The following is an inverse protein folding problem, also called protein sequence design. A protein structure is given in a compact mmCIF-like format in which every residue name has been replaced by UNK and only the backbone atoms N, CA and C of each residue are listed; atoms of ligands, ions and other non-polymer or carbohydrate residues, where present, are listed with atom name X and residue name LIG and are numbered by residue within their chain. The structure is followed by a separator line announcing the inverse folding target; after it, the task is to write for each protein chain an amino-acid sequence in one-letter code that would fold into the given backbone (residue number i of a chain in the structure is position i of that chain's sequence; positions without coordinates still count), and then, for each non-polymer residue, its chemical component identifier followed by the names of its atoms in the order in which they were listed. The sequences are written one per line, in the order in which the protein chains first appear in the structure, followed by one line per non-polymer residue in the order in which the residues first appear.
data_IF_343274471938
#
_entry.id   IF_343274471938
#
_cell.length_a   1.000
_cell.length_b   1.000
_cell.length_c   1.000
_cell.angle_alpha   90.00
_cell.angle_beta   90.00
_cell.angle_gamma   90.00
#
_symmetry.space_group_name_H-M   'P 1'
#
loop_
_entity.id
_entity.type
_entity.pdbx_description
1 polymer ?
#
# COMPACT_ATOMS: atom_id res chain seq x y z
N UNK A 1 11.27 4.39 1.86
CA UNK A 1 10.65 3.47 3.24
C UNK A 1 9.15 3.11 2.64
N UNK A 2 8.75 1.78 2.71
CA UNK A 2 7.76 0.87 2.21
C UNK A 2 7.12 0.81 3.45
N UNK A 3 5.59 0.51 3.02
CA UNK A 3 4.67 -0.04 4.33
C UNK A 3 4.07 -1.47 3.07
N UNK A 4 3.90 -2.33 3.47
CA UNK A 4 3.14 -3.52 3.14
C UNK A 4 3.11 -4.86 3.91
N UNK A 5 2.35 -5.21 3.57
CA UNK A 5 2.17 -6.98 4.31
C UNK A 5 3.02 -7.60 4.00
N UNK A 6 3.62 -9.07 4.63
CA UNK A 6 4.34 -9.69 3.96
C UNK A 6 4.16 -10.64 3.14
N UNK A 7 4.97 -10.82 1.94
CA UNK A 7 5.03 -12.29 1.59
C UNK A 7 5.61 -13.41 1.89
N UNK A 8 5.34 -14.28 2.60
CA UNK A 8 6.31 -15.34 2.90
C UNK A 8 7.30 -16.01 1.72
N UNK A 9 6.23 -16.03 0.49
CA UNK A 9 7.16 -16.54 -0.99
C UNK A 9 7.76 -15.76 -1.79
N UNK A 10 8.11 -14.79 -1.24
CA UNK A 10 9.03 -13.23 -1.55
C UNK A 10 8.37 -12.77 -3.58
N UNK A 11 7.26 -13.07 -3.44
CA UNK A 11 6.59 -13.02 -5.00
C UNK A 11 5.96 -11.74 -5.09
N UNK A 12 5.75 -11.08 -4.07
CA UNK A 12 5.01 -9.85 -3.66
C UNK A 12 5.35 -9.33 -2.26
N UNK A 13 4.35 -8.32 -1.78
CA UNK A 13 4.46 -7.82 -0.76
C UNK A 13 5.72 -7.08 -0.37
N UNK A 14 6.17 -6.66 1.10
CA UNK A 14 7.04 -6.40 1.82
C UNK A 14 8.76 -6.74 1.13
N UNK A 15 8.19 -8.53 1.28
CA UNK A 15 9.69 -8.98 0.75
C UNK A 15 10.12 -8.76 -0.94
N UNK A 16 9.17 -8.77 -1.97
CA UNK A 16 9.72 -8.35 -3.22
C UNK A 16 9.61 -6.79 -3.12
N UNK A 17 9.19 -5.93 -2.05
CA UNK A 17 9.70 -4.26 -2.32
C UNK A 17 10.98 -4.30 -2.11
N UNK A 18 11.60 -5.41 -0.72
CA UNK A 18 12.63 -4.80 -0.18
C UNK A 18 14.14 -5.07 -1.30
N UNK A 19 13.46 -6.80 -1.72
CA UNK A 19 14.89 -7.30 -2.80
C UNK A 19 14.91 -6.22 -4.32
N UNK A 20 13.66 -5.78 -4.56
CA UNK A 20 14.04 -4.91 -5.60
C UNK A 20 14.36 -3.30 -5.16
N UNK A 21 14.28 -2.82 -4.27
CA UNK A 21 14.35 -1.80 -4.11
C UNK A 21 16.49 -1.91 -3.61
N UNK A 22 16.63 -2.90 -2.88
CA UNK A 22 18.44 -3.66 -3.09
C UNK A 22 18.62 -3.81 -4.45
N UNK A 23 18.02 -4.26 -5.20
CA UNK A 23 18.58 -4.38 -6.47
C UNK A 23 18.98 -3.58 -7.12
N UNK A 24 18.14 -2.44 -6.86
CA UNK A 24 18.93 -0.80 -7.35
C UNK A 24 19.79 -0.01 -6.94
N UNK A 25 20.74 -1.07 -6.02
CA UNK A 25 21.54 -0.29 -5.26
C UNK A 25 21.00 1.10 -4.06
N UNK A 26 19.66 0.90 -3.98
CA UNK A 26 18.96 1.71 -2.80
C UNK A 26 18.75 0.95 -1.24
N UNK A 27 18.49 2.00 -0.43
CA UNK A 27 18.62 1.19 0.75
C UNK A 27 17.14 1.13 0.95
N UNK A 28 16.22 -0.37 1.18
CA UNK A 28 15.41 -0.01 1.86
C UNK A 28 14.73 -0.63 3.24
N UNK A 29 14.01 0.28 3.34
CA UNK A 29 13.53 0.80 4.78
C UNK A 29 12.39 0.00 5.24
N UNK A 30 11.38 -0.99 5.97
CA UNK A 30 10.62 -1.58 5.70
C UNK A 30 9.91 -1.67 6.98
N UNK A 31 8.53 -0.97 6.95
CA UNK A 31 6.97 -1.18 7.54
C UNK A 31 6.49 -2.33 7.28
N UNK A 32 6.29 -3.17 8.16
CA UNK A 32 5.24 -4.20 8.49
C UNK A 32 4.14 -3.69 8.82
N UNK A 33 3.06 -3.83 8.14
CA UNK A 33 1.84 -3.15 7.99
C UNK A 33 0.75 -4.52 8.24
N UNK A 34 0.93 -6.23 7.87
CA UNK A 34 0.06 -7.21 8.34
C UNK A 34 1.29 -7.92 7.69
N UNK A 35 0.50 -9.60 8.25
CA UNK A 35 1.35 -10.89 8.03
C UNK A 35 0.82 -11.44 7.18
N UNK A 36 0.63 -12.10 6.15
CA UNK A 36 -0.53 -13.07 5.14
C UNK A 36 0.43 -14.10 5.30
N UNK A 37 -0.71 -15.06 5.31
CA UNK A 37 -0.89 -16.43 5.06
C UNK A 37 -1.42 -16.44 3.89
N UNK A 38 0.06 -17.10 2.60
CA UNK A 38 -0.20 -17.37 1.28
C UNK A 38 1.01 -18.39 1.10
N UNK A 39 0.67 -18.91 -0.26
CA UNK A 39 1.80 -19.75 -0.91
C UNK A 39 1.59 -18.90 -2.40
N UNK A 40 1.92 -19.52 -3.29
CA UNK A 40 2.03 -19.41 -4.68
C UNK A 40 0.35 -19.35 -5.57
N UNK A 41 -0.06 -19.91 -4.84
CA UNK A 41 -1.57 -20.48 -5.23
C UNK A 41 -2.36 -19.06 -4.73
N UNK A 42 -2.31 -18.87 -3.63
CA UNK A 42 -3.22 -17.72 -2.88
C UNK A 42 -3.03 -17.21 -1.72
N UNK A 43 -4.19 -16.42 -1.21
CA UNK A 43 -3.70 -15.76 0.34
C UNK A 43 -4.92 -16.02 1.08
N UNK A 44 -4.50 -17.11 2.36
CA UNK A 44 -5.43 -17.84 2.95
C UNK A 44 -5.98 -16.96 3.81
N UNK A 45 -5.17 -15.61 4.52
CA UNK A 45 -5.36 -14.91 5.36
C UNK A 45 -4.77 -13.59 5.58
N UNK A 46 -4.41 -13.07 6.41
CA UNK A 46 -4.55 -11.23 6.65
C UNK A 46 -4.53 -11.44 7.73
N UNK A 47 -3.31 -10.85 8.83
CA UNK A 47 -3.37 -10.65 9.89
C UNK A 47 -3.10 -9.00 9.92
N UNK A 48 -3.81 -7.81 10.08
CA UNK A 48 -3.28 -6.50 10.65
C UNK A 48 -1.86 -6.19 11.38
N UNK A 49 -1.30 -5.52 11.34
CA UNK A 49 -0.25 -4.92 12.39
C UNK A 49 -1.17 -4.14 13.03
N UNK A 50 -0.82 -3.90 14.47
CA UNK A 50 -1.57 -2.74 15.49
C UNK A 50 -0.75 -1.77 14.56
N UNK A 51 -1.68 -0.47 14.68
CA UNK A 51 -1.43 0.96 13.94
C UNK A 51 -0.63 1.58 14.72
N UNK A 52 -0.79 1.55 16.14
CA UNK A 52 0.54 1.99 17.19
C UNK A 52 1.75 1.96 16.68
N UNK A 53 1.53 0.23 16.85
CA UNK A 53 3.39 -0.57 16.21
C UNK A 53 3.74 0.19 15.25
N UNK A 54 2.67 -0.03 13.92
CA UNK A 54 3.05 0.40 12.70
C UNK A 54 3.54 1.84 12.92
N UNK A 55 3.14 3.01 13.59
CA UNK A 55 3.45 4.35 13.63
C UNK A 55 5.15 4.51 14.74
N UNK A 56 5.04 3.25 15.29
CA UNK A 56 6.17 3.63 16.14
C UNK A 56 7.74 2.97 15.27
N UNK A 57 7.65 1.88 15.02
CA UNK A 57 8.37 1.55 13.42
C UNK A 57 8.60 2.53 12.99
N UNK A 58 7.85 3.41 12.32
CA UNK A 58 8.35 4.87 11.24
C UNK A 58 8.82 5.53 11.54
N UNK A 59 7.92 5.99 12.78
CA UNK A 59 8.85 7.38 14.07
C UNK A 59 9.73 7.15 14.16
N UNK A 60 10.59 5.80 14.75
CA UNK A 60 11.89 5.30 14.87
C UNK A 60 13.08 5.92 14.03
N UNK A 61 12.52 5.45 12.80
CA UNK A 61 13.27 5.36 11.56
C UNK A 61 13.86 6.78 11.22
N UNK A 62 12.33 7.34 11.21
CA UNK A 62 12.68 8.69 10.74
C UNK A 62 13.48 9.76 11.69
N UNK A 63 13.67 9.27 12.67
CA UNK A 63 13.94 9.82 14.05
C UNK A 63 15.44 9.56 13.49
N UNK A 64 16.43 8.58 12.50
CA UNK A 64 17.41 7.95 12.84
C UNK A 64 17.81 8.55 10.85
N UNK A 65 17.14 8.39 10.19
CA UNK A 65 17.54 8.07 8.94
C UNK A 65 16.46 8.96 7.91
N UNK A 66 17.13 9.46 6.96
CA UNK A 66 16.44 10.71 5.60
C UNK A 66 16.10 9.62 5.11
N UNK A 67 14.64 9.95 4.59
CA UNK A 67 14.25 8.84 4.08
C UNK A 67 13.46 10.27 2.34
N UNK A 68 13.76 9.21 1.09
CA UNK A 68 13.90 9.63 -0.37
C UNK A 68 12.36 9.76 -0.69
N UNK A 69 11.78 8.52 -0.32
CA UNK A 69 10.24 8.31 -0.82
C UNK A 69 9.76 7.47 0.14
N UNK A 70 8.38 7.24 -0.33
CA UNK A 70 7.39 6.56 0.50
C UNK A 70 6.83 5.76 -0.43
N UNK A 71 6.63 4.43 -0.38
CA UNK A 71 5.54 3.75 -1.19
C UNK A 71 4.57 3.04 0.15
N UNK A 72 3.55 2.64 -0.29
CA UNK A 72 2.42 2.02 0.15
C UNK A 72 2.21 0.83 -0.88
N UNK A 73 2.08 -0.22 -0.32
CA UNK A 73 1.67 -1.64 -0.92
C UNK A 73 0.42 -1.60 -0.09
N UNK A 74 -0.17 -2.98 0.43
CA UNK A 74 -1.23 -3.70 1.27
C UNK A 74 -1.02 -3.15 2.67
N UNK A 75 -1.78 -2.14 3.33
CA UNK A 75 -2.01 -1.83 4.21
C UNK A 75 -2.35 -2.38 5.17
N UNK A 76 -3.28 -3.20 5.06
CA UNK A 76 -3.91 -4.74 6.16
C UNK A 76 -5.15 -3.87 6.77
N UNK A 77 -5.46 -2.51 7.48
CA UNK A 77 -6.13 -2.08 8.31
C UNK A 77 -7.01 -0.23 7.68
N UNK A 78 -7.85 -0.39 8.11
CA UNK A 78 -8.05 1.21 7.99
C UNK A 78 -7.46 1.85 9.17
N UNK A 79 -7.36 1.74 10.24
CA UNK A 79 -6.72 2.28 11.35
C UNK A 79 -5.37 2.12 10.40
N UNK A 80 -3.96 1.15 10.10
CA UNK A 80 -2.96 1.87 9.66
C UNK A 80 -2.95 2.51 8.29
N UNK A 81 -3.80 2.62 7.47
CA UNK A 81 -4.21 4.02 6.46
C UNK A 81 -4.35 5.41 7.06
N UNK A 82 -5.18 5.17 8.15
CA UNK A 82 -4.76 6.47 9.21
C UNK A 82 -3.74 6.92 9.42
N UNK A 83 -3.21 6.10 10.45
CA UNK A 83 -1.80 6.30 10.81
C UNK A 83 -0.62 6.92 10.08
N UNK A 84 -0.84 5.97 8.76
CA UNK A 84 0.37 6.30 7.99
C UNK A 84 -0.10 7.94 6.64
N UNK A 85 -1.32 8.02 6.86
CA UNK A 85 -1.97 9.33 6.55
C UNK A 85 -1.46 10.39 6.92
N UNK A 86 -1.50 10.27 8.15
CA UNK A 86 -1.09 11.11 9.97
C UNK A 86 0.64 11.58 9.52
N UNK A 87 1.35 10.31 9.33
CA UNK A 87 2.78 10.37 9.04
C UNK A 87 3.20 11.16 8.11
N UNK A 88 2.21 10.64 7.19
CA UNK A 88 2.86 11.61 5.76
C UNK A 88 2.34 13.05 6.00
N UNK A 89 1.58 13.52 6.73
CA UNK A 89 1.25 14.88 7.14
C UNK A 89 2.54 15.59 7.00
N UNK A 90 3.54 15.19 7.98
CA UNK A 90 4.53 15.38 8.76
C UNK A 90 5.91 16.26 7.71
N UNK A 91 5.60 14.92 6.72
CA UNK A 91 6.48 14.89 5.60
C UNK A 91 6.17 14.95 4.00
N UNK A 92 5.88 16.64 3.60
CA UNK A 92 4.99 16.66 2.47
C UNK A 92 5.65 16.77 1.65
N UNK A 93 7.22 16.70 1.65
CA UNK A 93 7.68 16.99 0.55
C UNK A 93 8.33 16.03 -0.12
N UNK A 94 8.39 14.65 0.95
CA UNK A 94 8.84 13.30 0.18
C UNK A 94 7.77 12.35 -0.35
N UNK A 95 8.39 12.03 -1.54
CA UNK A 95 6.93 11.81 -2.82
C UNK A 95 6.44 10.70 -2.17
N UNK A 96 5.15 10.23 -2.15
CA UNK A 96 4.54 8.95 -2.04
C UNK A 96 3.82 7.99 -3.74
N UNK A 97 4.62 7.12 -3.34
CA UNK A 97 4.33 6.15 -4.08
C UNK A 97 2.82 4.86 -3.73
N UNK A 98 1.75 4.80 -4.16
CA UNK A 98 0.76 4.15 -3.76
C UNK A 98 1.32 3.07 -4.54
N UNK A 99 1.11 1.93 -4.51
CA UNK A 99 0.58 0.51 -5.61
C UNK A 99 -1.04 0.09 -4.77
N UNK A 100 -1.74 0.28 -5.44
CA UNK A 100 -2.96 0.01 -4.60
C UNK A 100 -3.62 -1.51 -4.55
N UNK A 101 -3.10 -1.99 -3.95
CA UNK A 101 -3.83 -3.82 -3.75
C UNK A 101 -4.88 -3.59 -3.22
N UNK A 102 -5.74 -3.75 -4.29
CA UNK A 102 -7.25 -4.19 -3.82
C UNK A 102 -7.35 -5.81 -3.98
N UNK A 103 -6.46 -6.52 -4.53
CA UNK A 103 -6.69 -8.12 -4.72
C UNK A 103 -5.73 -8.57 -4.59
N UNK A 104 -5.46 -10.23 -4.57
CA UNK A 104 -4.59 -11.12 -5.03
C UNK A 104 -4.60 -11.06 -6.55
N UNK A 105 -3.27 -11.46 -7.29
CA UNK A 105 -3.35 -12.06 -8.43
C UNK A 105 -4.11 -13.16 -8.75
N UNK A 106 -4.86 -13.67 -7.75
CA UNK A 106 -5.91 -14.33 -8.47
C UNK A 106 -7.51 -13.92 -7.72
N UNK A 107 -7.35 -12.61 -7.34
CA UNK A 107 -8.69 -12.12 -7.47
C UNK A 107 -8.91 -12.04 -6.03
N UNK A 108 -8.43 -12.76 -5.19
CA UNK A 108 -8.98 -12.87 -3.51
C UNK A 108 -8.87 -11.62 -2.75
N UNK A 109 -10.20 -10.96 -2.73
CA UNK A 109 -10.27 -9.36 -2.32
C UNK A 109 -9.45 -9.42 -0.60
N UNK A 110 -8.28 -8.39 -0.72
CA UNK A 110 -7.87 -8.03 0.33
C UNK A 110 -8.07 -6.58 0.78
N UNK A 111 -8.96 -5.52 0.60
CA UNK A 111 -9.39 -4.50 0.66
C UNK A 111 -10.38 -4.33 0.93
N UNK A 112 -11.42 -4.10 1.94
CA UNK A 112 -12.70 -4.09 1.40
C UNK A 112 -12.80 -2.26 1.30
N UNK A 113 -14.22 -2.24 1.26
CA UNK A 113 -14.90 -0.92 0.49
C UNK A 113 -13.99 0.20 2.03
N UNK A 114 -14.31 0.33 3.46
CA UNK A 114 -14.26 1.37 4.25
C UNK A 114 -12.36 1.82 4.26
N UNK A 115 -11.31 0.38 3.87
CA UNK A 115 -10.00 0.92 3.17
C UNK A 115 -9.87 1.77 2.11
N UNK A 116 -10.68 1.10 1.06
CA UNK A 116 -10.45 1.55 -0.37
C UNK A 116 -11.25 3.11 -0.01
N UNK A 117 -11.90 3.58 0.61
CA UNK A 117 -12.50 4.89 0.51
C UNK A 117 -11.44 5.75 1.41
N UNK A 118 -10.90 4.77 2.99
CA UNK A 118 -10.07 5.73 3.46
C UNK A 118 -8.75 6.14 2.48
N UNK A 119 -8.13 5.03 1.73
CA UNK A 119 -6.89 5.06 0.56
C UNK A 119 -7.68 6.27 -0.54
N UNK A 120 -8.87 6.74 -0.82
CA UNK A 120 -9.12 7.29 -1.79
C UNK A 120 -9.05 8.78 -0.84
N UNK A 121 -9.68 8.80 0.10
CA UNK A 121 -9.89 9.95 1.01
C UNK A 121 -8.11 10.92 1.49
N UNK A 122 -7.33 9.83 1.79
CA UNK A 122 -6.53 9.70 2.83
C UNK A 122 -5.13 10.20 2.22
N UNK A 123 -4.71 9.05 1.19
CA UNK A 123 -3.56 8.90 0.44
C UNK A 123 -3.67 9.55 -0.87
N UNK A 124 -4.30 8.72 -1.24
CA UNK A 124 -4.43 9.29 -2.76
C UNK A 124 -4.31 10.77 -3.06
N UNK A 125 -4.88 11.61 -2.49
CA UNK A 125 -4.35 13.18 -2.95
C UNK A 125 -3.09 13.77 -2.60
N UNK A 126 -2.16 12.92 -1.58
CA UNK A 126 -1.17 13.16 -1.12
C UNK A 126 -0.01 12.35 -2.01
N UNK A 127 -0.25 11.27 -2.93
CA UNK A 127 0.36 10.74 -3.87
C UNK A 127 0.97 11.55 -5.22
N UNK A 128 2.51 11.03 -5.34
CA UNK A 128 2.50 11.64 -6.16
C UNK A 128 2.48 10.69 -7.51
N UNK A 129 2.92 9.74 -7.35
CA UNK A 129 2.43 8.45 -8.19
C UNK A 129 1.46 7.61 -7.93
N UNK A 130 1.05 6.39 -8.64
CA UNK A 130 -0.38 5.67 -8.21
C UNK A 130 -0.25 4.35 -9.11
N UNK A 131 0.16 3.30 -9.02
CA UNK A 131 0.11 2.15 -9.91
C UNK A 131 -0.57 1.19 -9.98
N UNK A 132 -2.22 1.53 -10.04
CA UNK A 132 -2.87 0.46 -10.48
C UNK A 132 -2.75 -0.15 -11.43
N UNK A 133 -3.12 -1.40 -11.67
CA UNK A 133 -3.24 -2.36 -12.93
C UNK A 133 -4.91 -1.87 -13.56
N UNK A 134 -5.20 -2.60 -14.38
CA UNK A 134 -6.20 -2.67 -15.43
C UNK A 134 -7.37 -2.49 -14.38
N UNK A 135 -7.77 -3.92 -13.79
CA UNK A 135 -8.79 -4.28 -12.77
C UNK A 135 -8.71 -3.23 -11.61
N UNK A 136 -7.42 -2.87 -10.96
CA UNK A 136 -7.72 -2.03 -9.46
C UNK A 136 -8.09 -0.48 -10.37
N UNK A 137 -7.41 -0.09 -11.62
CA UNK A 137 -8.12 1.23 -12.11
C UNK A 137 -9.46 1.05 -12.41
N UNK A 138 -10.04 0.41 -12.98
CA UNK A 138 -11.75 0.47 -13.32
C UNK A 138 -12.52 0.30 -11.90
N UNK A 139 -11.76 -0.79 -10.92
CA UNK A 139 -12.48 -0.24 -9.48
C UNK A 139 -12.23 0.80 -8.89
N UNK A 140 -11.39 1.64 -8.67
CA UNK A 140 -11.08 3.26 -8.05
C UNK A 140 -11.67 4.02 -9.28
N UNK A 141 -12.42 4.30 -10.34
CA UNK A 141 -12.67 4.48 -10.82
C UNK A 141 -14.85 4.25 -10.24
N UNK A 142 -15.02 3.39 -10.54
CA UNK A 142 -16.88 3.88 -10.65
C UNK A 142 -16.36 3.40 -8.92
N UNK A 143 -16.13 3.51 -7.96
CA UNK A 143 -16.21 4.30 -6.92
C UNK A 143 -16.12 5.56 -6.24
N UNK A 144 -14.76 6.31 -7.24
CA UNK A 144 -14.70 7.44 -6.95
C UNK A 144 -16.53 8.73 -7.64
N UNK A 145 -16.90 7.64 -8.30
CA UNK A 145 -17.52 8.65 -9.06
C UNK A 145 -19.11 7.60 -9.47
N UNK A 146 -20.01 8.03 -8.62
CA UNK A 146 -21.67 7.83 -8.73
C UNK A 146 -21.77 7.87 -10.38
N UNK A 147 -21.18 8.66 -10.75
CA UNK A 147 -21.94 9.21 -12.51
C UNK A 147 -20.90 8.83 -13.95
N UNK A 148 -19.96 7.62 -13.68
CA UNK A 148 -19.23 7.17 -15.06
C UNK A 148 -19.67 6.08 -15.09
N UNK A 149 -21.40 5.53 -15.91
CA UNK A 149 -21.41 4.89 -16.49
C UNK A 149 -20.71 4.33 -18.12
N UNK A 150 -19.75 5.49 -18.59
CA UNK A 150 -19.18 5.44 -19.80
C UNK A 150 -17.66 6.06 -20.25
N UNK A 151 -16.99 5.30 -19.16
CA UNK A 151 -16.00 4.88 -20.22
C UNK A 151 -15.63 3.45 -20.27
N UNK A 152 -15.91 3.51 -21.59
CA UNK A 152 -15.53 2.44 -23.05
C UNK A 152 -14.50 2.88 -23.17
N UNK A 153 -13.60 2.05 -21.94
CA UNK A 153 -11.19 2.50 -23.01
C UNK A 153 -11.47 1.59 -24.05
N UNK A 154 -12.14 1.59 -25.22
CA UNK A 154 -11.70 0.82 -26.43
C UNK A 154 -9.73 0.49 -26.25
N UNK A 155 -9.54 -0.19 -25.71
CA UNK A 155 -7.58 -0.85 -25.75
C UNK A 155 -7.91 -1.55 -27.13
#
# INVERSE_FOLDING_TARGET
MTFSATDATSGAGLQADVLTIASLNCNPLSIVTGVSVQDTIGVRGLTAINAELVNDQTRTILGDMEISAFKCGLLGSVENIRIIAEILEDYPEIPLIIDPVLASGRGDELVNEEMMKAMLELLFPKSYLITPNSHEARRLVSEGNENFEDLSIDL
#
